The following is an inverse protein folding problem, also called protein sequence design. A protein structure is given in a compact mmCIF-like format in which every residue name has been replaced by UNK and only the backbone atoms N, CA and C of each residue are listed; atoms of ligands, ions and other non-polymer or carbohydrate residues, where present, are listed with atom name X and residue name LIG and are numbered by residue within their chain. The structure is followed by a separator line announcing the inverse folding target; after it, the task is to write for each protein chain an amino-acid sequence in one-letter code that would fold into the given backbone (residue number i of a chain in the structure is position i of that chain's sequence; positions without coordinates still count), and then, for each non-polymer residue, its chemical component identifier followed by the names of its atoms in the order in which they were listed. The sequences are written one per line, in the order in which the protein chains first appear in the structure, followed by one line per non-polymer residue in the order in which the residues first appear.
data_IF_865047912240
#
_entry.id   IF_865047912240
#
_cell.length_a   1.000
_cell.length_b   1.000
_cell.length_c   1.000
_cell.angle_alpha   90.00
_cell.angle_beta   90.00
_cell.angle_gamma   90.00
#
_symmetry.space_group_name_H-M   'P 1'
#
loop_
_entity.id
_entity.type
_entity.pdbx_description
1 polymer ?
#
# COMPACT_ATOMS: atom_id res chain seq x y z
N UNK A 1 -10.40 4.68 -6.19
CA UNK A 1 -9.20 5.67 -5.84
C UNK A 1 -9.29 6.07 -4.11
N UNK A 2 -8.62 6.31 -3.27
CA UNK A 2 -8.59 7.02 -1.73
C UNK A 2 -7.12 7.13 -1.20
N UNK A 3 -7.43 7.40 -0.29
CA UNK A 3 -6.39 7.14 1.00
C UNK A 3 -5.81 6.42 2.04
N UNK A 4 -4.50 5.87 2.30
CA UNK A 4 -4.42 4.65 3.52
C UNK A 4 -3.57 5.97 4.62
N UNK A 5 -3.94 5.88 5.82
CA UNK A 5 -3.42 6.32 6.71
C UNK A 5 -2.54 5.42 7.43
N UNK A 6 -1.43 5.68 8.02
CA UNK A 6 0.06 5.26 8.57
C UNK A 6 0.38 4.74 7.84
N UNK A 7 1.89 4.78 6.55
CA UNK A 7 2.14 6.00 6.35
C UNK A 7 1.00 6.84 5.42
N UNK A 8 0.89 7.98 5.60
CA UNK A 8 0.09 8.55 4.69
C UNK A 8 -0.19 8.33 3.13
N UNK A 9 -0.58 8.04 2.36
CA UNK A 9 -1.21 7.44 0.87
C UNK A 9 -1.74 7.53 0.17
N UNK A 10 -1.27 7.94 -1.20
CA UNK A 10 -2.85 8.04 -2.18
C UNK A 10 -3.15 6.58 -2.45
N UNK A 11 -3.94 5.98 -2.39
CA UNK A 11 -4.36 4.57 -3.36
C UNK A 11 -4.65 4.48 -4.66
N UNK A 12 -5.31 3.90 -5.29
CA UNK A 12 -5.67 2.91 -6.65
C UNK A 12 -5.65 1.55 -6.61
N UNK A 13 -7.13 1.12 -6.28
CA UNK A 13 -6.96 -0.55 -6.55
C UNK A 13 -7.86 -0.78 -7.57
N UNK A 14 -7.39 -1.57 -8.43
CA UNK A 14 -8.41 -2.07 -9.65
C UNK A 14 -8.47 -3.60 -9.63
N UNK A 15 -9.60 -3.92 -9.40
CA UNK A 15 -9.81 -5.87 -9.96
C UNK A 15 -9.77 -6.43 -10.55
N UNK A 16 -8.31 -7.10 -11.26
CA UNK A 16 -8.20 -7.63 -12.54
C UNK A 16 -9.02 -9.05 -12.65
N UNK A 17 -9.43 -9.49 -11.61
CA UNK A 17 -9.93 -10.85 -11.32
C UNK A 17 -10.95 -10.67 -10.26
N UNK A 18 -12.19 -12.06 -10.22
CA UNK A 18 -13.04 -11.31 -9.33
C UNK A 18 -12.49 -11.44 -7.44
N UNK A 19 -11.29 -12.22 -7.92
CA UNK A 19 -10.64 -12.70 -6.12
C UNK A 19 -9.04 -11.94 -6.46
N UNK A 20 -8.83 -11.05 -7.78
CA UNK A 20 -7.28 -10.47 -7.54
C UNK A 20 -7.17 -9.38 -7.90
N UNK A 21 -6.85 -8.05 -6.69
CA UNK A 21 -6.71 -7.02 -7.34
C UNK A 21 -4.92 -6.56 -7.31
N UNK A 22 -4.31 -5.26 -8.35
CA UNK A 22 -3.67 -4.43 -8.15
C UNK A 22 -3.90 -3.40 -7.73
N UNK A 23 -2.96 -2.87 -6.40
CA UNK A 23 -2.96 -1.70 -5.66
C UNK A 23 -1.74 -1.30 -6.00
N UNK A 24 -2.22 0.36 -6.20
CA UNK A 24 -0.92 1.16 -5.69
C UNK A 24 -0.99 2.12 -5.31
N UNK A 25 -0.05 2.21 -4.28
CA UNK A 25 0.48 3.67 -3.34
C UNK A 25 1.45 4.37 -3.57
N UNK A 26 0.61 5.79 -3.58
CA UNK A 26 1.73 6.66 -3.78
C UNK A 26 1.74 7.29 -2.30
N UNK A 27 2.85 7.53 -1.39
CA UNK A 27 3.55 8.12 -0.32
C UNK A 27 4.87 9.03 -0.66
N UNK A 28 3.93 10.62 -0.44
CA UNK A 28 4.82 11.93 -0.21
C UNK A 28 4.85 12.36 1.28
N UNK A 29 6.48 12.87 1.33
CA UNK A 29 7.09 13.52 1.52
C UNK A 29 7.66 14.75 1.71
N UNK A 30 8.02 15.66 2.61
CA UNK A 30 9.14 16.72 2.57
C UNK A 30 10.09 16.84 0.88
N UNK A 31 10.72 15.80 1.65
CA UNK A 31 12.41 15.79 0.94
C UNK A 31 12.38 14.23 0.25
N UNK A 32 11.09 13.50 -0.02
CA UNK A 32 11.49 11.96 -1.01
C UNK A 32 9.67 11.52 -1.05
N UNK A 33 9.53 10.73 -2.41
CA UNK A 33 8.39 10.17 -2.64
C UNK A 33 8.33 8.52 -2.61
N UNK A 34 7.48 8.03 -1.97
CA UNK A 34 7.91 6.45 -2.53
C UNK A 34 6.68 5.75 -3.29
N UNK A 35 6.50 5.23 -4.33
CA UNK A 35 5.58 4.16 -4.59
C UNK A 35 5.52 2.76 -4.57
N UNK A 36 4.46 2.20 -4.20
CA UNK A 36 4.58 0.77 -3.75
C UNK A 36 2.75 -0.12 -4.55
N UNK A 37 3.52 -1.03 -5.65
CA UNK A 37 2.70 -1.83 -5.72
C UNK A 37 2.19 -2.88 -5.15
N UNK A 38 1.31 -3.88 -4.91
CA UNK A 38 0.80 -4.76 -4.33
C UNK A 38 -0.02 -5.70 -5.32
N UNK A 39 0.04 -6.72 -5.44
CA UNK A 39 -0.33 -7.68 -5.88
C UNK A 39 -1.50 -8.43 -5.37
N UNK A 40 -3.00 -8.24 -4.71
CA UNK A 40 -3.71 -8.97 -3.71
C UNK A 40 -4.74 -10.18 -4.25
N UNK A 41 -4.61 -10.87 -3.22
CA UNK A 41 -5.77 -11.70 -3.20
C UNK A 41 -6.47 -11.87 -2.44
N UNK A 42 -7.78 -12.00 -2.67
CA UNK A 42 -9.21 -11.25 -1.61
C UNK A 42 -10.00 -12.86 -1.74
N UNK A 43 -10.30 -13.07 -0.46
CA UNK A 43 -11.12 -14.21 0.30
C UNK A 43 -12.53 -13.65 0.37
N UNK A 44 -13.58 -14.16 0.28
CA UNK A 44 -14.85 -13.58 1.39
C UNK A 44 -15.25 -14.47 2.69
N UNK A 45 -15.18 -13.07 3.41
CA UNK A 45 -15.39 -13.89 5.10
C UNK A 45 -16.95 -14.67 5.37
N UNK A 46 -17.36 -15.55 6.15
CA UNK A 46 -18.10 -16.36 5.86
C UNK A 46 -19.06 -15.57 6.59
N UNK A 47 -20.60 -15.29 6.65
CA UNK A 47 -21.48 -14.75 7.50
C UNK A 47 -21.18 -13.01 7.64
N UNK A 48 -20.03 -12.43 6.87
CA UNK A 48 -20.01 -10.74 6.70
C UNK A 48 -19.72 -10.03 5.36
N UNK A 49 -20.97 -10.20 5.25
CA UNK A 49 -21.38 -9.98 3.89
C UNK A 49 -20.75 -8.40 3.28
N UNK A 50 -19.25 -8.15 2.15
CA UNK A 50 -19.36 -6.90 1.94
C UNK A 50 -17.66 -6.78 2.27
N UNK A 51 -17.68 -8.17 3.49
CA UNK A 51 -16.13 -8.01 4.27
C UNK A 51 -15.62 -9.12 2.97
N UNK A 52 -14.14 -8.51 2.78
CA UNK A 52 -13.20 -9.91 2.52
C UNK A 52 -11.89 -9.34 3.28
N UNK A 53 -10.98 -10.38 3.10
CA UNK A 53 -9.61 -10.64 3.78
C UNK A 53 -8.82 -10.00 2.36
N UNK A 54 -7.66 -10.14 2.28
CA UNK A 54 -6.73 -10.26 1.30
C UNK A 54 -5.26 -10.05 1.81
N UNK A 55 -4.51 -10.54 1.10
CA UNK A 55 -3.16 -10.96 0.97
C UNK A 55 -2.29 -11.06 0.14
N UNK A 56 -1.49 -10.62 0.24
CA UNK A 56 -0.12 -10.39 -1.28
C UNK A 56 1.09 -9.86 -1.09
N UNK A 57 1.89 -10.22 -2.25
CA UNK A 57 3.01 -9.70 -2.50
C UNK A 57 2.94 -8.28 -3.05
N UNK A 58 4.06 -7.80 -2.58
CA UNK A 58 4.49 -6.02 -3.53
C UNK A 58 6.15 -5.89 -3.83
N UNK A 59 6.19 -4.61 -4.01
CA UNK A 59 7.49 -3.97 -4.08
C UNK A 59 7.59 -2.59 -4.57
N UNK A 60 8.36 -1.88 -4.27
CA UNK A 60 8.53 -0.53 -3.70
C UNK A 60 9.37 0.25 -4.35
N UNK A 61 9.41 1.43 -4.91
CA UNK A 61 10.83 2.21 -5.44
C UNK A 61 10.42 3.43 -4.75
N UNK A 62 11.67 4.21 -3.82
CA UNK A 62 11.69 5.54 -3.46
C UNK A 62 12.62 6.47 -4.31
N UNK A 63 12.77 7.88 -3.52
CA UNK A 63 13.04 8.97 -3.77
C UNK A 63 13.24 9.76 -2.87
N UNK A 64 14.79 10.08 -2.24
CA UNK A 64 14.85 10.61 -1.45
C UNK A 64 15.91 11.83 -1.77
N UNK A 65 15.60 12.75 -1.01
CA UNK A 65 16.57 14.01 -1.57
C UNK A 65 17.25 14.60 -0.02
N UNK A 66 18.51 14.48 0.23
CA UNK A 66 19.18 14.55 1.33
C UNK A 66 20.39 16.29 0.72
N UNK A 67 19.69 17.68 0.90
CA UNK A 67 20.14 18.22 0.65
C UNK A 67 21.43 19.12 1.59
N UNK A 68 21.83 18.15 2.53
CA UNK A 68 22.55 18.49 3.73
C UNK A 68 24.15 18.22 3.29
N UNK A 69 24.43 16.95 2.48
CA UNK A 69 25.62 16.41 2.46
C UNK A 69 26.13 16.57 0.74
N UNK A 70 27.08 17.27 0.49
CA UNK A 70 28.14 17.65 -0.51
C UNK A 70 28.33 16.95 -1.04
N UNK A 71 27.69 15.07 -1.24
CA UNK A 71 27.94 14.14 -1.82
C UNK A 71 26.83 13.32 -2.98
N UNK A 72 26.89 13.68 -3.95
CA UNK A 72 25.79 13.91 -5.00
C UNK A 72 24.88 12.11 -5.01
N UNK A 73 24.36 11.62 -4.44
CA UNK A 73 23.37 10.20 -4.43
C UNK A 73 22.04 10.82 -3.83
N UNK A 74 20.99 11.31 -5.04
CA UNK A 74 19.80 10.54 -4.30
C UNK A 74 19.39 9.32 -3.60
N UNK A 75 19.33 9.35 -2.42
CA UNK A 75 18.56 8.10 -2.11
C UNK A 75 17.76 6.89 -2.51
N UNK A 76 18.08 6.40 -3.83
CA UNK A 76 17.01 5.18 -3.98
C UNK A 76 16.72 4.37 -3.12
N UNK A 77 16.09 4.22 -2.86
CA UNK A 77 14.93 3.17 -2.04
C UNK A 77 14.61 2.06 -3.00
N UNK A 78 15.05 0.62 -2.84
CA UNK A 78 13.94 -0.33 -3.20
C UNK A 78 13.94 -1.62 -2.74
N UNK A 79 12.78 -2.43 -2.61
CA UNK A 79 12.59 -3.15 -1.65
C UNK A 79 11.32 -3.61 -2.11
N UNK A 80 10.75 -5.10 -1.33
CA UNK A 80 9.72 -5.93 -1.39
C UNK A 80 8.91 -5.68 -0.21
N UNK A 81 7.73 -5.74 -0.52
CA UNK A 81 6.24 -5.78 0.81
C UNK A 81 5.54 -7.15 0.43
N UNK A 82 5.12 -6.72 1.52
CA UNK A 82 3.76 -8.16 2.41
C UNK A 82 2.95 -6.83 2.72
N UNK A 83 1.42 -7.63 1.96
CA UNK A 83 0.47 -6.98 2.43
C UNK A 83 -0.86 -7.46 3.24
N UNK A 84 -1.40 -7.49 4.61
CA UNK A 84 -2.35 -8.34 4.89
C UNK A 84 -3.64 -7.85 5.69
N UNK A 85 -4.68 -8.10 5.38
CA UNK A 85 -6.02 -6.85 5.84
C UNK A 85 -7.37 -7.47 5.29
N UNK A 86 -8.18 -6.15 6.18
CA UNK A 86 -9.32 -6.89 5.64
C UNK A 86 -10.11 -5.56 4.75
N UNK A 87 -10.87 -5.79 3.97
CA UNK A 87 -11.45 -5.04 2.76
C UNK A 87 -13.04 -4.83 3.11
N UNK A 88 -13.75 -3.73 3.08
CA UNK A 88 -15.15 -3.79 3.73
C UNK A 88 -15.48 -2.81 2.63
N UNK A 89 -16.61 -3.28 1.26
CA UNK A 89 -17.42 -2.80 0.55
C UNK A 89 -18.77 -2.01 1.50
N UNK A 90 -19.27 -1.06 1.45
CA UNK A 90 -20.27 -0.82 2.39
C UNK A 90 -21.35 -0.78 0.78
N UNK A 91 -22.30 -1.65 0.85
CA UNK A 91 -23.32 -1.89 0.84
C UNK A 91 -24.19 -0.88 0.61
N UNK A 92 -24.84 -0.20 -0.71
CA UNK A 92 -25.59 1.06 -1.43
C UNK A 92 -24.93 2.33 -1.38
N UNK A 93 -23.62 2.52 -0.79
CA UNK A 93 -22.48 3.38 -0.83
C UNK A 93 -21.14 2.85 -1.85
N UNK A 94 -20.92 4.28 -2.71
CA UNK A 94 -19.87 3.82 -3.34
C UNK A 94 -18.41 4.12 -2.45
N UNK A 95 -18.85 3.60 -1.45
CA UNK A 95 -17.28 3.74 -0.65
C UNK A 95 -16.88 2.29 0.41
N UNK A 96 -15.15 2.31 0.56
CA UNK A 96 -15.05 0.62 1.22
C UNK A 96 -13.80 1.20 1.91
N UNK A 97 -13.63 0.56 2.98
CA UNK A 97 -12.98 0.66 4.34
C UNK A 97 -11.65 -0.38 4.10
N UNK A 98 -10.76 0.14 4.63
CA UNK A 98 -9.64 -1.28 4.52
C UNK A 98 -8.66 -0.87 6.48
N UNK A 99 -8.55 -2.01 6.14
CA UNK A 99 -7.54 -1.96 7.39
C UNK A 99 -6.58 -3.21 7.08
N UNK A 100 -4.78 -2.75 7.50
CA UNK A 100 -4.20 -3.83 7.15
C UNK A 100 -2.81 -3.73 7.76
N UNK A 101 -1.98 -4.81 7.47
CA UNK A 101 -0.64 -4.34 7.85
C UNK A 101 0.30 -4.76 6.85
N UNK A 102 1.74 -4.02 6.95
CA UNK A 102 2.63 -4.30 5.47
C UNK A 102 3.38 -4.72 6.14
N UNK A 103 4.45 -5.56 6.10
CA UNK A 103 6.11 -6.18 6.18
C UNK A 103 6.76 -5.32 4.90
N UNK A 104 7.80 -4.57 5.17
CA UNK A 104 8.56 -4.08 4.47
C UNK A 104 10.07 -4.67 4.38
N UNK A 105 10.80 -4.58 3.71
CA UNK A 105 12.03 -5.20 3.61
C UNK A 105 13.10 -3.95 2.11
N UNK A 106 12.98 -3.26 3.04
CA UNK A 106 14.69 -2.46 1.88
C UNK A 106 15.79 -3.10 1.92
N UNK A 107 16.11 -3.19 0.72
CA UNK A 107 17.48 -3.81 -0.15
C UNK A 107 18.25 -2.76 -0.48
N UNK A 108 17.91 -1.60 -1.54
CA UNK A 108 18.68 -0.89 -1.87
C UNK A 108 18.74 0.45 -1.34
N UNK A 109 19.67 0.93 -1.18
CA UNK A 109 20.10 2.26 -0.04
C UNK A 109 20.27 1.79 1.14
N UNK A 110 19.57 2.22 2.10
CA UNK A 110 19.26 1.35 3.50
C UNK A 110 18.89 -0.28 3.57
N UNK A 111 19.68 -0.99 3.85
CA UNK A 111 19.27 -2.35 4.39
C UNK A 111 18.46 -2.21 5.85
N UNK A 112 17.13 -2.59 5.79
CA UNK A 112 16.08 -2.65 6.87
C UNK A 112 15.03 -3.28 6.67
N UNK A 113 14.20 -3.82 7.54
CA UNK A 113 13.07 -4.55 8.24
C UNK A 113 11.98 -3.72 8.85
N UNK A 114 10.60 -3.06 8.18
CA UNK A 114 9.84 -2.53 9.02
C UNK A 114 8.20 -3.07 8.92
N UNK A 115 7.08 -2.59 9.92
CA UNK A 115 5.87 -3.02 9.69
C UNK A 115 5.50 -1.87 9.53
N UNK A 116 4.43 -1.52 8.37
CA UNK A 116 3.50 -0.49 8.09
C UNK A 116 1.98 -0.81 8.58
N UNK A 117 1.28 -0.15 9.15
CA UNK A 117 -0.31 -0.53 9.31
C UNK A 117 -0.69 0.28 8.16
N UNK A 118 -2.01 0.25 8.32
CA UNK A 118 -2.76 1.22 7.49
C UNK A 118 -4.41 0.91 7.76
N UNK A 119 -4.81 2.45 7.64
CA UNK A 119 -6.62 2.56 7.81
C UNK A 119 -6.80 3.40 6.43
N UNK A 120 -7.85 2.62 5.95
CA UNK A 120 -7.26 3.06 3.80
C UNK A 120 -9.61 3.45 4.20
N UNK A 121 -9.56 4.41 3.25
CA UNK A 121 -11.16 4.99 2.72
C UNK A 121 -10.56 5.03 1.49
N UNK A 122 -11.21 4.17 0.39
CA UNK A 122 -11.61 4.28 -1.22
C UNK A 122 -12.90 4.81 -1.69
N UNK A 123 -13.11 5.11 -2.52
CA UNK A 123 -14.30 5.50 -3.27
C UNK A 123 -14.21 4.49 -4.30
N UNK A 124 -14.72 3.39 -4.36
CA UNK A 124 -15.60 2.54 -5.73
C UNK A 124 -16.90 3.00 -6.76
N UNK A 125 -16.65 2.54 -7.86
CA UNK A 125 -17.68 2.96 -8.95
C UNK A 125 -17.54 1.71 -9.69
#
# INVERSE_FOLDING_TARGET
MGVKFYPGAISVKHFTKSNVALEGLGYFWKYGFRFTGLYEYHGNISGAAGLKWYVGPGAHVGFYNNKWNRQNDGELSVGIDGVLGLDYKINGAPINLSLDIQPVFNIVGDTYFDVWGGLGVRFTF
#
